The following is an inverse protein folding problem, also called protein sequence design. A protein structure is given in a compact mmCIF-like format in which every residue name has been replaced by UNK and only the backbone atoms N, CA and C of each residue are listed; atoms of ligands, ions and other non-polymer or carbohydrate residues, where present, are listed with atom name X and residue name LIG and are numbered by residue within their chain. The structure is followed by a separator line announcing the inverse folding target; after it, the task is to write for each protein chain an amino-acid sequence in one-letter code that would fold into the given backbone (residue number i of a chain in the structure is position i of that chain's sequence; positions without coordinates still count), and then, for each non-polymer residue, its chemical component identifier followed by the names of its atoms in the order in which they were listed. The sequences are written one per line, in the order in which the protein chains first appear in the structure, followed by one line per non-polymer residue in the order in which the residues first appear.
data_IF_639274871196
#
_entry.id   IF_639274871196
#
_cell.length_a   1.000
_cell.length_b   1.000
_cell.length_c   1.000
_cell.angle_alpha   90.00
_cell.angle_beta   90.00
_cell.angle_gamma   90.00
#
_symmetry.space_group_name_H-M   'P 1'
#
loop_
_entity.id
_entity.type
_entity.pdbx_description
1 polymer ?
#
# COMPACT_ATOMS: atom_id res chain seq x y z
N UNK A 1 28.79 -15.16 21.01
CA UNK A 1 28.37 -16.04 20.71
C UNK A 1 27.40 -15.51 19.89
N UNK A 2 27.99 -15.10 18.41
CA UNK A 2 27.36 -14.38 17.20
C UNK A 2 26.40 -15.12 17.14
N UNK A 3 25.28 -14.90 16.70
CA UNK A 3 24.21 -15.60 16.47
C UNK A 3 24.08 -15.47 14.99
N UNK A 4 24.55 -15.98 13.46
CA UNK A 4 24.54 -16.00 12.23
C UNK A 4 23.37 -15.02 11.68
N UNK A 5 23.64 -13.93 11.31
CA UNK A 5 23.02 -13.49 10.77
C UNK A 5 22.05 -14.14 9.78
N UNK A 6 20.76 -14.03 9.44
CA UNK A 6 20.03 -14.67 8.65
C UNK A 6 20.74 -14.50 7.09
N UNK A 7 20.60 -14.96 6.23
CA UNK A 7 21.05 -14.31 4.54
C UNK A 7 19.83 -13.20 4.32
N UNK A 8 18.90 -12.95 4.72
CA UNK A 8 17.72 -12.10 4.60
C UNK A 8 17.14 -11.39 5.58
N UNK A 9 17.10 -10.05 5.80
CA UNK A 9 16.45 -9.43 6.51
C UNK A 9 15.12 -9.05 6.04
N UNK A 10 14.19 -9.82 7.57
CA UNK A 10 12.81 -10.21 6.78
C UNK A 10 11.93 -8.67 7.66
N UNK A 11 12.66 -8.11 8.56
CA UNK A 11 12.13 -6.60 8.94
C UNK A 11 12.28 -5.58 7.66
N UNK A 12 10.94 -4.73 8.26
CA UNK A 12 11.09 -3.66 7.24
C UNK A 12 11.92 -2.74 7.14
N UNK A 13 12.35 -2.24 6.22
CA UNK A 13 13.43 -0.88 5.97
C UNK A 13 12.73 0.13 6.48
N UNK A 14 13.59 1.42 6.55
CA UNK A 14 12.63 2.43 6.79
C UNK A 14 11.77 3.31 5.20
N UNK A 15 11.93 2.61 4.16
CA UNK A 15 11.41 3.38 2.96
C UNK A 15 10.02 1.84 3.36
N UNK A 16 9.77 0.65 3.34
CA UNK A 16 8.80 0.06 3.23
C UNK A 16 7.68 0.52 4.50
N UNK A 17 9.10 1.16 5.81
CA UNK A 17 7.93 1.85 7.43
C UNK A 17 7.42 2.70 6.60
N UNK A 18 7.71 3.94 6.20
CA UNK A 18 7.45 4.64 5.81
C UNK A 18 6.05 4.34 4.62
N UNK A 19 6.17 3.77 3.59
CA UNK A 19 5.21 3.60 2.78
C UNK A 19 3.82 2.77 3.45
N UNK A 20 4.24 2.06 4.56
CA UNK A 20 2.69 0.98 5.34
C UNK A 20 2.22 2.06 6.09
N UNK A 21 3.32 3.30 6.55
CA UNK A 21 2.91 4.04 7.66
C UNK A 21 1.44 5.40 6.57
N UNK A 22 2.26 5.28 5.63
CA UNK A 22 1.20 6.43 4.55
C UNK A 22 -0.06 5.28 4.13
N UNK A 23 -0.02 4.33 3.85
CA UNK A 23 -1.23 3.23 3.06
C UNK A 23 -2.31 3.47 4.41
N UNK A 24 -1.35 2.82 5.69
CA UNK A 24 -2.39 2.51 6.32
C UNK A 24 -3.08 3.78 7.10
N UNK A 25 -2.96 4.90 6.94
CA UNK A 25 -3.17 6.13 7.44
C UNK A 25 -4.18 6.50 6.72
N UNK A 26 -3.92 6.61 5.14
CA UNK A 26 -4.88 6.53 4.18
C UNK A 26 -6.55 5.70 4.79
N UNK A 27 -6.11 4.45 4.57
CA UNK A 27 -7.21 3.56 4.60
C UNK A 27 -7.60 3.58 6.06
N UNK A 28 -7.07 4.11 6.89
CA UNK A 28 -7.90 4.26 8.49
C UNK A 28 -8.83 5.41 8.26
N UNK A 29 -8.25 6.41 7.40
CA UNK A 29 -9.20 7.49 7.30
C UNK A 29 -10.20 7.19 6.46
N UNK A 30 -10.37 6.86 5.63
CA UNK A 30 -11.25 6.36 4.13
C UNK A 30 -11.91 5.11 4.52
N UNK A 31 -11.50 4.09 4.50
CA UNK A 31 -11.88 2.85 4.78
C UNK A 31 -12.71 2.16 5.78
N UNK A 32 -13.35 3.02 6.93
CA UNK A 32 -14.17 2.48 7.72
C UNK A 32 -15.14 1.35 6.68
N UNK A 33 -15.39 0.29 8.02
CA UNK A 33 -15.91 -1.65 7.62
C UNK A 33 -17.00 -1.21 7.03
N UNK A 34 -17.54 -0.62 8.20
CA UNK A 34 -19.24 -0.06 8.14
C UNK A 34 -19.57 0.73 7.00
N UNK A 35 -18.58 2.05 6.77
CA UNK A 35 -18.91 2.94 5.24
C UNK A 35 -18.78 2.45 3.91
N UNK A 36 -17.58 0.93 3.75
CA UNK A 36 -17.25 -0.01 2.76
C UNK A 36 -18.94 -0.41 2.65
N UNK A 37 -19.10 -0.86 3.55
CA UNK A 37 -20.39 -2.23 3.30
C UNK A 37 -21.68 -1.46 2.87
N UNK A 38 -21.24 -0.19 3.10
CA UNK A 38 -22.36 0.80 3.30
C UNK A 38 -22.40 1.36 1.51
N UNK A 39 -21.26 1.48 0.95
CA UNK A 39 -21.04 1.55 -0.10
C UNK A 39 -21.00 0.81 -1.53
N UNK A 40 -20.74 -0.74 -1.50
CA UNK A 40 -20.71 -1.43 -2.03
C UNK A 40 -21.97 -2.21 -2.92
N UNK A 41 -23.24 -1.59 -1.73
CA UNK A 41 -24.58 -1.60 -1.80
C UNK A 41 -25.75 -0.41 -3.23
N UNK A 42 -24.13 0.32 -3.28
CA UNK A 42 -25.04 1.61 -4.10
C UNK A 42 -24.25 1.77 -5.94
N UNK A 43 -24.95 2.80 -6.53
CA UNK A 43 -24.36 2.45 -7.89
C UNK A 43 -22.71 2.97 -8.19
N UNK A 44 -22.40 3.53 -6.92
CA UNK A 44 -20.83 3.95 -6.71
C UNK A 44 -19.89 3.11 -5.22
N UNK A 45 -19.92 1.73 -5.63
CA UNK A 45 -19.21 1.04 -4.70
C UNK A 45 -17.48 1.54 -4.57
N UNK A 46 -17.01 2.33 -5.36
CA UNK A 46 -15.98 2.67 -4.80
C UNK A 46 -15.78 4.46 -4.40
N UNK A 47 -14.46 4.14 -3.91
CA UNK A 47 -14.56 6.38 -3.77
C UNK A 47 -13.61 6.81 -4.89
N UNK A 48 -13.72 7.46 -5.30
CA UNK A 48 -12.65 7.66 -6.54
C UNK A 48 -11.74 8.46 -6.01
N UNK A 49 -12.05 9.06 -4.57
CA UNK A 49 -10.84 10.17 -4.45
C UNK A 49 -9.65 9.13 -3.00
N UNK A 50 -9.91 8.27 -2.76
CA UNK A 50 -9.69 7.25 -1.91
C UNK A 50 -8.48 6.70 -3.29
N UNK A 51 -9.06 6.39 -4.24
CA UNK A 51 -8.25 5.42 -5.50
C UNK A 51 -7.01 6.58 -6.01
N UNK A 52 -7.57 7.76 -6.38
CA UNK A 52 -7.10 8.67 -6.57
C UNK A 52 -5.65 9.37 -6.17
N UNK A 53 -5.97 8.80 -4.38
CA UNK A 53 -4.88 8.89 -3.61
C UNK A 53 -4.00 8.08 -3.32
N UNK A 54 -4.37 6.99 -3.72
CA UNK A 54 -2.83 5.53 -3.66
C UNK A 54 -2.65 5.04 -4.79
N UNK A 55 -3.35 5.30 -5.89
CA UNK A 55 -2.66 5.56 -7.20
C UNK A 55 -2.14 6.71 -7.72
N UNK A 56 -2.29 7.46 -7.86
CA UNK A 56 -1.29 8.52 -7.96
C UNK A 56 -0.74 9.61 -6.92
N UNK A 57 -1.16 9.71 -5.45
CA UNK A 57 -0.89 10.07 -4.66
C UNK A 57 0.28 9.53 -3.92
N UNK A 58 0.50 8.21 -3.57
CA UNK A 58 1.30 7.17 -2.94
C UNK A 58 1.90 6.60 -3.96
N UNK A 59 1.27 6.78 -5.69
CA UNK A 59 1.69 5.97 -6.70
C UNK A 59 1.79 4.39 -6.97
N UNK A 60 0.93 3.97 -6.21
CA UNK A 60 0.75 2.60 -6.53
C UNK A 60 0.18 1.93 -7.36
N UNK A 61 -0.38 2.62 -8.19
CA UNK A 61 -0.51 1.98 -9.06
C UNK A 61 0.80 1.72 -10.45
N UNK A 62 1.43 2.17 -10.11
CA UNK A 62 3.20 2.40 -11.03
C UNK A 62 3.99 1.88 -10.39
N UNK A 63 3.35 1.33 -9.15
CA UNK A 63 4.78 0.18 -8.01
C UNK A 63 6.01 -0.53 -8.72
N UNK A 64 5.02 -1.33 -9.23
CA UNK A 64 6.29 -2.00 -10.01
C UNK A 64 6.64 -1.83 -11.29
N UNK A 65 5.98 -0.96 -11.88
CA UNK A 65 6.23 0.04 -13.27
C UNK A 65 7.93 0.50 -13.31
N UNK A 66 8.46 0.02 -14.01
CA UNK A 66 9.92 0.75 -14.29
C UNK A 66 9.86 2.19 -14.56
N UNK A 67 10.59 2.89 -13.84
CA UNK A 67 10.67 4.69 -14.06
C UNK A 67 10.91 4.99 -15.52
N UNK A 68 11.52 4.73 -16.34
CA UNK A 68 11.48 4.81 -17.84
C UNK A 68 10.12 4.43 -18.22
N UNK A 69 9.02 4.49 -17.83
CA UNK A 69 7.76 3.95 -18.58
C UNK A 69 6.70 4.95 -17.53
N UNK A 70 7.17 6.07 -16.50
CA UNK A 70 6.50 6.28 -15.56
C UNK A 70 6.14 5.79 -14.52
N UNK A 71 6.58 4.52 -14.00
CA UNK A 71 6.65 4.09 -12.44
C UNK A 71 7.65 4.66 -11.80
N UNK A 72 7.26 3.43 -10.46
CA UNK A 72 8.08 3.78 -9.46
C UNK A 72 9.67 2.82 -9.22
N UNK A 73 9.23 1.78 -10.46
CA UNK A 73 10.75 0.89 -10.27
C UNK A 73 11.15 -0.02 -8.96
N UNK A 74 9.67 -0.07 -8.21
CA UNK A 74 10.13 -0.24 -6.50
C UNK A 74 9.63 -1.81 -6.83
N UNK A 75 10.38 -2.74 -5.53
CA UNK A 75 10.55 -4.15 -5.83
C UNK A 75 9.18 -4.68 -5.07
N UNK A 76 9.08 -6.04 -5.71
CA UNK A 76 7.87 -6.76 -4.85
C UNK A 76 7.86 -6.48 -3.21
N UNK A 77 8.84 -6.54 -2.60
CA UNK A 77 9.05 -6.35 -0.91
C UNK A 77 8.06 -5.23 -0.80
N UNK A 78 7.98 -3.85 -1.24
CA UNK A 78 7.65 -2.59 -1.71
C UNK A 78 5.77 -2.91 -1.88
N UNK A 79 5.81 -3.74 -2.37
CA UNK A 79 4.39 -4.06 -3.30
C UNK A 79 3.88 -4.75 -2.89
N UNK A 80 4.02 -6.01 -1.54
CA UNK A 80 3.61 -6.78 -0.77
C UNK A 80 3.57 -6.15 0.88
N UNK A 81 3.78 -5.00 1.01
CA UNK A 81 3.82 -3.85 1.80
C UNK A 81 2.25 -2.97 2.01
N UNK A 82 2.18 -2.45 0.48
CA UNK A 82 0.70 -1.80 0.04
C UNK A 82 -0.14 -2.92 0.17
N UNK A 83 0.32 -4.06 -0.16
CA UNK A 83 -0.86 -5.07 -0.12
C UNK A 83 -1.41 -5.57 0.97
N UNK A 84 -0.53 -6.16 1.51
CA UNK A 84 -0.79 -6.03 3.57
C UNK A 84 -1.44 -5.09 4.02
N UNK A 85 -1.31 -3.83 4.11
CA UNK A 85 -2.59 -3.03 4.50
C UNK A 85 -3.96 -3.13 3.86
N UNK A 86 -3.75 -3.39 2.46
CA UNK A 86 -5.15 -3.40 1.34
C UNK A 86 -5.71 -4.16 2.19
N UNK A 87 -5.46 -5.35 2.58
CA UNK A 87 -5.69 -6.70 3.13
C UNK A 87 -5.92 -6.50 4.61
N UNK A 88 -5.17 -5.80 5.39
CA UNK A 88 -5.40 -5.32 7.00
C UNK A 88 -6.48 -4.30 6.80
N UNK A 89 -7.29 -3.71 6.15
CA UNK A 89 -8.28 -2.59 6.01
C UNK A 89 -9.26 -3.27 6.02
#
# INVERSE_FOLDING_TARGET
MTSPRAPFDLLYSETEEELRSAVRSLLADRCAPASILARVETDQPHDPRTWQTLAAGIGAAGLLVPEKLGGQGASHREAAVVLEELGRA
#
